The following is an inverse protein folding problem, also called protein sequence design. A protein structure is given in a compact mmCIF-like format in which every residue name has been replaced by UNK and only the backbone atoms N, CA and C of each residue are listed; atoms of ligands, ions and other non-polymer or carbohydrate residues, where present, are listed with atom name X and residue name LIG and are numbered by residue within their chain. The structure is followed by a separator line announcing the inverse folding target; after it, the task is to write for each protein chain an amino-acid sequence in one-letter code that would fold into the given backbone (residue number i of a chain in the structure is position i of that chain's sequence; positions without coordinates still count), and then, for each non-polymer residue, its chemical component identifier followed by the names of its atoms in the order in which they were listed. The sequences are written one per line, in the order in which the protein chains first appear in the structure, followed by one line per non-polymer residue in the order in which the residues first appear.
data_IF_640117790568
#
_entry.id   IF_640117790568
#
_cell.length_a   1.000
_cell.length_b   1.000
_cell.length_c   1.000
_cell.angle_alpha   90.00
_cell.angle_beta   90.00
_cell.angle_gamma   90.00
#
_symmetry.space_group_name_H-M   'P 1'
#
loop_
_entity.id
_entity.type
_entity.pdbx_description
1 polymer ?
#
# COMPACT_ATOMS: atom_id res chain seq x y z
N UNK A 1 -47.81 -15.34 -16.88
CA UNK A 1 -47.55 -14.19 -15.67
C UNK A 1 -46.41 -14.78 -14.99
N UNK A 2 -45.14 -13.88 -15.11
CA UNK A 2 -45.46 -12.35 -15.59
C UNK A 2 -44.29 -11.83 -14.35
N UNK A 3 -43.58 -11.87 -14.47
CA UNK A 3 -42.58 -10.19 -13.82
C UNK A 3 -41.15 -10.07 -14.21
N UNK A 4 -40.90 -9.33 -15.20
CA UNK A 4 -39.48 -8.60 -15.15
C UNK A 4 -38.99 -8.09 -14.00
N UNK A 5 -37.48 -8.43 -13.62
CA UNK A 5 -37.01 -7.17 -12.82
C UNK A 5 -35.82 -6.80 -13.83
N UNK A 6 -35.80 -5.88 -14.46
CA UNK A 6 -34.74 -4.87 -14.98
C UNK A 6 -34.09 -4.29 -14.19
N UNK A 7 -33.12 -4.80 -14.26
CA UNK A 7 -31.33 -4.20 -13.58
C UNK A 7 -31.15 -2.51 -14.38
N UNK A 8 -31.62 -1.77 -13.33
CA UNK A 8 -31.05 -0.11 -13.96
C UNK A 8 -29.44 -0.08 -14.22
N UNK A 9 -28.84 -0.05 -15.26
CA UNK A 9 -27.86 0.14 -15.75
C UNK A 9 -27.66 1.69 -15.97
N UNK A 10 -26.61 2.62 -14.51
CA UNK A 10 -26.99 3.77 -14.94
C UNK A 10 -25.68 4.50 -16.10
N UNK A 11 -25.90 5.13 -17.08
CA UNK A 11 -24.73 5.50 -17.78
C UNK A 11 -23.71 6.44 -17.33
N UNK A 12 -22.63 6.16 -17.15
CA UNK A 12 -21.04 7.06 -16.91
C UNK A 12 -21.68 8.04 -17.91
N UNK A 13 -21.70 9.32 -18.08
CA UNK A 13 -21.40 10.54 -18.90
C UNK A 13 -20.04 10.53 -19.30
N UNK A 14 -20.04 10.17 -20.60
CA UNK A 14 -18.28 10.41 -20.94
C UNK A 14 -18.87 12.20 -21.57
N UNK A 15 -18.02 13.13 -20.55
CA UNK A 15 -17.86 14.60 -21.83
C UNK A 15 -16.91 14.68 -22.65
N UNK A 16 -17.10 14.77 -23.61
CA UNK A 16 -16.18 15.10 -25.05
C UNK A 16 -15.18 16.27 -25.11
N UNK A 17 -14.29 16.03 -25.00
CA UNK A 17 -12.77 17.19 -25.20
C UNK A 17 -12.26 16.81 -26.52
N UNK A 18 -12.56 18.08 -26.95
CA UNK A 18 -12.56 17.67 -29.00
C UNK A 18 -10.81 18.10 -29.27
N UNK A 19 -9.82 18.01 -29.75
CA UNK A 19 -8.78 18.20 -29.97
C UNK A 19 -7.70 17.19 -30.02
N UNK A 20 -6.18 17.68 -30.34
CA UNK A 20 -4.80 16.92 -29.98
C UNK A 20 -4.51 16.37 -28.98
N UNK A 21 -5.16 16.76 -27.49
CA UNK A 21 -5.39 16.26 -26.29
C UNK A 21 -5.85 14.59 -26.26
N UNK A 22 -7.22 14.38 -27.19
CA UNK A 22 -7.61 13.04 -27.63
C UNK A 22 -6.47 11.69 -28.06
N UNK A 23 -5.30 12.25 -28.95
CA UNK A 23 -4.30 11.52 -29.02
C UNK A 23 -3.60 11.20 -28.23
N UNK A 24 -2.85 11.92 -27.55
CA UNK A 24 -2.06 11.47 -26.64
C UNK A 24 -3.11 11.11 -25.39
N UNK A 25 -4.00 11.26 -25.01
CA UNK A 25 -4.66 10.74 -24.06
C UNK A 25 -5.29 8.95 -24.65
N UNK A 26 -5.50 8.58 -25.65
CA UNK A 26 -5.60 7.54 -26.63
C UNK A 26 -3.98 6.77 -26.41
N UNK A 27 -3.08 7.10 -26.50
CA UNK A 27 -2.10 6.21 -26.72
C UNK A 27 -1.96 6.67 -25.10
N UNK A 28 -1.73 7.06 -24.40
CA UNK A 28 -0.70 7.46 -23.15
C UNK A 28 -2.21 6.12 -22.04
N UNK A 29 -3.66 6.10 -22.98
CA UNK A 29 -4.39 5.37 -21.23
C UNK A 29 -4.08 3.72 -22.33
N UNK A 30 -3.86 3.46 -23.46
CA UNK A 30 -3.35 2.46 -23.61
C UNK A 30 -2.20 1.47 -23.23
N UNK A 31 -1.12 2.17 -23.33
CA UNK A 31 0.25 2.06 -22.71
C UNK A 31 0.11 2.15 -20.96
N UNK A 32 -0.62 3.30 -20.59
CA UNK A 32 -1.18 2.74 -19.17
C UNK A 32 -0.96 1.52 -18.67
N UNK A 33 -2.56 1.47 -19.32
CA UNK A 33 -2.95 0.05 -18.75
C UNK A 33 -1.85 -1.21 -18.73
N UNK A 34 -1.57 -1.21 -19.88
CA UNK A 34 -0.40 -2.25 -20.60
C UNK A 34 0.94 -2.49 -19.77
N UNK A 35 1.27 -1.33 -19.28
CA UNK A 35 2.67 -1.50 -18.10
C UNK A 35 2.18 -1.60 -16.63
N UNK A 36 1.15 -1.44 -16.49
CA UNK A 36 0.24 -1.53 -15.11
C UNK A 36 -0.15 -3.11 -15.38
N UNK A 37 -0.77 -3.88 -15.85
CA UNK A 37 -1.19 -5.21 -16.12
C UNK A 37 -0.11 -6.30 -15.61
N UNK A 38 1.55 -6.09 -15.74
CA UNK A 38 1.95 -7.61 -15.05
C UNK A 38 2.35 -6.77 -13.73
N UNK A 39 2.04 -6.21 -13.14
CA UNK A 39 2.24 -5.95 -12.01
C UNK A 39 0.84 -6.57 -11.21
N UNK A 40 1.00 -8.10 -11.36
CA UNK A 40 -0.01 -8.80 -10.61
C UNK A 40 -0.20 -8.89 -8.86
N UNK A 41 -1.09 -7.39 -9.10
CA UNK A 41 -1.63 -7.19 -7.84
C UNK A 41 -1.62 -5.70 -7.51
N UNK A 42 -1.17 -4.93 -8.36
CA UNK A 42 -1.32 -3.91 -8.42
C UNK A 42 -2.95 -3.03 -9.05
N UNK A 43 -3.82 -2.78 -8.30
CA UNK A 43 -4.93 -2.06 -8.48
C UNK A 43 -4.56 -0.30 -8.90
N UNK A 44 -5.24 0.15 -9.50
CA UNK A 44 -5.14 2.15 -9.87
C UNK A 44 -6.45 2.16 -10.08
N UNK A 45 -6.45 3.98 -9.69
CA UNK A 45 -7.52 4.23 -9.73
C UNK A 45 -7.25 5.36 -10.49
N UNK A 46 -7.50 5.50 -11.57
CA UNK A 46 -7.42 7.08 -12.48
C UNK A 46 -8.36 8.36 -11.85
N UNK A 47 -7.82 9.46 -11.52
CA UNK A 47 -8.40 10.77 -11.44
C UNK A 47 -9.10 11.27 -10.13
N UNK A 48 -8.98 10.63 -8.87
CA UNK A 48 -8.93 10.34 -7.79
C UNK A 48 -8.55 11.95 -7.46
N UNK A 49 -9.70 12.41 -6.43
CA UNK A 49 -9.98 13.50 -6.07
C UNK A 49 -9.27 13.77 -4.49
N UNK A 50 -8.46 14.02 -4.05
CA UNK A 50 -7.35 14.22 -2.57
C UNK A 50 -7.59 15.89 -2.39
N UNK A 51 -7.51 15.81 -0.93
CA UNK A 51 -7.03 17.38 -0.39
C UNK A 51 -5.78 17.57 -0.12
N UNK A 52 -5.05 17.99 -0.68
CA UNK A 52 -3.48 18.48 0.00
C UNK A 52 -3.29 18.94 1.57
N UNK A 53 -2.17 18.79 2.15
CA UNK A 53 -1.69 20.01 3.35
C UNK A 53 -1.98 21.23 3.39
N UNK A 54 -2.06 21.74 2.02
CA UNK A 54 -1.98 23.23 1.91
C UNK A 54 -3.82 23.41 1.49
N UNK A 55 -4.98 22.68 1.65
CA UNK A 55 -6.68 22.93 1.15
C UNK A 55 -6.60 23.01 -0.02
N UNK A 56 -6.09 22.54 -1.05
CA UNK A 56 -5.91 22.61 -2.15
C UNK A 56 -6.21 21.11 -2.76
N UNK A 57 -7.65 21.12 -3.45
CA UNK A 57 -8.15 20.10 -4.29
C UNK A 57 -7.23 19.87 -5.24
N UNK A 58 -6.62 18.27 -5.25
CA UNK A 58 -5.80 17.65 -5.98
C UNK A 58 -6.25 16.60 -6.61
N UNK A 59 -5.72 16.24 -8.00
CA UNK A 59 -6.38 15.84 -8.84
C UNK A 59 -5.35 14.68 -9.89
N UNK A 60 -4.93 13.95 -9.16
CA UNK A 60 -3.57 13.30 -9.88
C UNK A 60 -4.44 12.42 -11.20
N UNK A 61 -3.73 11.71 -12.10
CA UNK A 61 -3.64 11.14 -13.52
C UNK A 61 -4.08 10.00 -12.50
N UNK A 62 -3.24 9.22 -12.20
CA UNK A 62 -3.41 8.19 -11.68
C UNK A 62 -2.96 7.76 -10.22
N UNK A 63 -3.57 7.11 -9.32
CA UNK A 63 -3.13 6.56 -8.03
C UNK A 63 -2.83 4.89 -8.39
N UNK A 64 -1.44 4.76 -8.12
CA UNK A 64 -1.39 2.97 -8.27
C UNK A 64 -1.49 2.33 -6.50
N UNK A 65 -2.19 1.67 -6.61
CA UNK A 65 -2.44 1.03 -5.11
C UNK A 65 -1.58 -0.24 -4.70
N UNK A 66 -0.63 -0.21 -3.89
CA UNK A 66 0.38 -1.38 -3.48
C UNK A 66 0.15 -2.22 -2.25
N UNK A 67 0.65 -3.02 -2.28
CA UNK A 67 0.48 -4.00 -0.88
C UNK A 67 0.52 -3.06 0.72
N UNK A 68 0.03 -3.30 1.77
CA UNK A 68 -0.31 -2.54 2.87
C UNK A 68 -1.00 -1.02 2.60
N UNK A 69 -1.74 -1.05 2.31
CA UNK A 69 -2.68 0.28 1.90
C UNK A 69 -1.81 1.53 1.41
N UNK A 70 -0.48 1.51 1.02
CA UNK A 70 0.68 1.90 0.85
C UNK A 70 0.08 2.47 -1.09
N UNK A 71 0.08 4.01 -1.48
CA UNK A 71 -0.32 4.51 -2.48
C UNK A 71 0.88 4.98 -3.46
N UNK A 72 0.99 5.53 -4.79
CA UNK A 72 1.91 5.89 -5.54
C UNK A 72 1.20 7.08 -6.50
N UNK A 73 1.34 7.77 -6.15
CA UNK A 73 0.83 9.14 -7.41
C UNK A 73 1.71 8.81 -8.45
N UNK A 74 1.05 8.86 -10.07
CA UNK A 74 1.57 8.98 -11.33
C UNK A 74 0.47 10.19 -11.60
N UNK A 75 1.39 11.28 -12.60
CA UNK A 75 1.14 12.06 -13.49
C UNK A 75 1.70 11.74 -14.63
N UNK A 76 0.61 11.49 -15.91
CA UNK A 76 0.64 11.45 -17.03
C UNK A 76 0.68 12.04 -18.02
N UNK A 77 1.13 12.91 -17.90
CA UNK A 77 0.55 14.07 -18.80
C UNK A 77 2.33 15.15 -19.04
N UNK A 78 2.86 14.32 -19.56
CA UNK A 78 4.69 14.84 -19.78
C UNK A 78 4.16 15.32 -21.22
N UNK A 79 4.95 17.18 -21.82
CA UNK A 79 4.52 17.57 -22.65
C UNK A 79 5.67 17.57 -23.97
N UNK A 80 5.01 17.02 -25.12
CA UNK A 80 5.84 16.10 -26.17
C UNK A 80 5.90 16.75 -27.72
N UNK A 81 5.02 18.44 -27.42
CA UNK A 81 4.88 19.35 -28.74
C UNK A 81 6.25 19.22 -28.95
N UNK A 82 7.14 19.68 -28.39
CA UNK A 82 8.78 20.01 -29.14
C UNK A 82 9.73 18.95 -29.56
N UNK A 83 9.31 17.76 -28.70
CA UNK A 83 9.77 16.49 -29.33
C UNK A 83 9.41 16.41 -30.75
N UNK A 84 7.83 16.18 -30.45
CA UNK A 84 6.85 15.94 -32.35
C UNK A 84 7.03 17.07 -33.06
N UNK A 85 7.64 17.95 -32.89
CA UNK A 85 7.69 19.15 -33.61
C UNK A 85 9.26 18.79 -34.24
N UNK A 86 10.32 18.31 -33.44
CA UNK A 86 11.41 17.54 -33.84
C UNK A 86 11.48 16.74 -35.06
N UNK A 87 10.58 15.93 -35.22
CA UNK A 87 10.60 14.83 -36.17
C UNK A 87 9.88 15.31 -37.48
N UNK A 88 9.67 16.98 -37.95
CA UNK A 88 9.41 17.17 -38.85
C UNK A 88 10.19 16.88 -40.26
N UNK A 89 10.19 16.17 -41.58
CA UNK A 89 10.84 15.95 -42.35
C UNK A 89 11.65 16.87 -42.75
N UNK A 90 11.14 18.09 -43.11
CA UNK A 90 11.87 19.54 -43.90
C UNK A 90 12.69 20.20 -42.58
N UNK A 91 12.59 19.62 -41.93
CA UNK A 91 13.57 20.37 -40.62
C UNK A 91 15.81 20.56 -40.83
N UNK A 92 16.27 21.69 -40.76
CA UNK A 92 17.56 21.64 -40.76
C UNK A 92 17.67 21.26 -39.25
N UNK A 93 19.33 20.78 -39.10
CA UNK A 93 19.88 20.76 -37.92
C UNK A 93 19.34 21.30 -36.50
N UNK A 94 19.62 22.85 -37.14
CA UNK A 94 19.26 23.45 -36.61
C UNK A 94 18.04 23.80 -35.45
N UNK A 95 17.33 23.87 -36.64
CA UNK A 95 15.65 23.88 -36.62
C UNK A 95 15.16 22.80 -35.45
N UNK A 96 15.27 21.47 -35.34
CA UNK A 96 15.14 20.00 -35.20
C UNK A 96 16.02 20.28 -33.78
N UNK A 97 17.34 20.87 -33.60
CA UNK A 97 18.15 21.27 -31.96
C UNK A 97 17.72 22.26 -31.46
N UNK A 98 16.25 23.43 -31.93
CA UNK A 98 15.63 24.29 -30.83
C UNK A 98 14.36 23.47 -30.31
N UNK A 99 14.03 22.70 -31.24
CA UNK A 99 12.74 21.59 -30.88
C UNK A 99 13.28 21.13 -29.59
N UNK A 100 14.06 20.64 -30.07
CA UNK A 100 14.45 19.28 -28.18
C UNK A 100 15.16 20.11 -27.08
N UNK A 101 15.65 21.34 -27.59
CA UNK A 101 15.78 22.54 -26.38
C UNK A 101 14.63 22.46 -25.82
N UNK A 102 13.54 22.76 -26.73
CA UNK A 102 12.11 23.58 -26.52
C UNK A 102 11.54 22.55 -25.75
N UNK A 103 11.64 21.35 -25.78
CA UNK A 103 11.16 19.97 -25.65
C UNK A 103 11.42 19.62 -23.68
N UNK A 104 12.73 19.63 -23.67
CA UNK A 104 13.78 19.57 -22.64
C UNK A 104 13.07 20.52 -21.03
N UNK A 105 13.26 22.08 -21.70
CA UNK A 105 12.44 23.19 -21.09
C UNK A 105 11.44 23.06 -21.24
N UNK A 106 10.48 22.51 -21.34
CA UNK A 106 8.98 22.15 -21.06
C UNK A 106 8.93 21.03 -19.99
N UNK A 107 9.65 19.95 -20.30
CA UNK A 107 9.41 19.00 -19.58
C UNK A 107 10.10 19.14 -17.94
N UNK A 108 10.92 20.25 -17.87
CA UNK A 108 11.25 20.85 -16.84
C UNK A 108 10.47 21.71 -15.92
N UNK A 109 9.83 22.79 -16.78
CA UNK A 109 8.88 23.48 -16.51
C UNK A 109 8.18 22.21 -15.64
N UNK A 110 7.49 21.30 -16.39
CA UNK A 110 6.31 20.28 -16.36
C UNK A 110 6.48 19.42 -14.86
N UNK A 111 8.23 19.45 -14.43
CA UNK A 111 8.30 18.92 -13.30
C UNK A 111 8.17 19.92 -12.00
N UNK A 112 8.76 20.96 -11.85
CA UNK A 112 8.42 22.33 -11.26
C UNK A 112 6.53 22.34 -10.91
N UNK A 113 6.04 22.25 -12.00
CA UNK A 113 4.45 22.16 -11.78
C UNK A 113 3.93 21.02 -10.75
N UNK A 114 4.55 20.12 -11.29
CA UNK A 114 4.16 18.79 -10.20
C UNK A 114 4.55 19.11 -8.89
N UNK A 115 5.80 18.94 -8.84
CA UNK A 115 6.70 19.32 -7.92
C UNK A 115 5.46 20.37 -6.95
N UNK A 116 5.12 21.38 -7.05
CA UNK A 116 4.21 22.21 -6.71
C UNK A 116 3.18 21.86 -6.18
N UNK A 117 2.30 21.03 -6.67
CA UNK A 117 1.17 20.36 -6.77
C UNK A 117 1.09 19.56 -4.88
N UNK A 118 2.04 18.73 -4.71
CA UNK A 118 2.09 18.32 -3.34
C UNK A 118 1.29 17.38 -2.97
N UNK A 119 1.11 16.33 -4.28
CA UNK A 119 0.17 15.37 -4.65
C UNK A 119 -0.25 14.42 -3.63
N UNK A 120 1.33 13.76 -2.94
CA UNK A 120 1.88 12.76 -1.71
C UNK A 120 0.66 13.33 -0.53
N UNK A 121 1.28 14.75 -0.41
CA UNK A 121 0.33 15.11 1.31
C UNK A 121 -1.00 15.19 0.95
N UNK A 122 -1.86 14.56 0.01
CA UNK A 122 -3.25 14.33 -0.07
C UNK A 122 -3.19 12.88 0.18
N UNK A 123 -2.37 12.13 0.62
CA UNK A 123 -2.38 10.31 0.52
C UNK A 123 -1.50 9.97 1.94
N UNK A 124 -1.72 10.02 2.68
CA UNK A 124 -1.11 9.42 4.23
C UNK A 124 -0.62 8.36 3.91
N UNK A 125 -0.80 7.79 3.12
CA UNK A 125 0.25 6.07 2.82
C UNK A 125 0.87 6.71 1.45
N UNK A 126 1.13 7.45 1.31
CA UNK A 126 1.88 7.92 -0.50
C UNK A 126 3.51 7.96 0.19
N UNK A 127 4.31 8.00 -0.31
CA UNK A 127 6.10 8.49 0.21
C UNK A 127 5.47 9.81 -0.67
N UNK A 128 6.95 10.33 -0.04
CA UNK A 128 7.02 11.54 -1.14
C UNK A 128 7.57 12.02 -2.05
N UNK A 129 7.05 11.53 -3.07
CA UNK A 129 6.98 11.06 -4.34
C UNK A 129 5.88 11.09 -5.05
N UNK A 130 6.19 11.94 -6.60
CA UNK A 130 4.88 11.58 -7.51
C UNK A 130 5.76 11.31 -8.98
N UNK A 131 5.32 10.51 -9.42
CA UNK A 131 6.05 10.00 -10.93
C UNK A 131 5.64 10.41 -12.09
N UNK A 132 7.05 11.33 -12.47
CA UNK A 132 5.55 11.64 -13.76
C UNK A 132 6.20 10.86 -14.72
N UNK A 133 5.24 10.29 -15.58
CA UNK A 133 5.32 9.60 -16.89
C UNK A 133 5.37 10.12 -17.78
N UNK A 134 6.33 9.70 -18.57
CA UNK A 134 6.88 9.90 -20.26
C UNK A 134 6.62 8.64 -21.27
N UNK A 135 5.64 8.83 -22.18
CA UNK A 135 5.07 7.51 -22.93
C UNK A 135 5.81 6.90 -23.67
N UNK A 136 7.42 7.68 -23.64
CA UNK A 136 8.11 6.36 -24.42
C UNK A 136 10.18 7.16 -23.96
N UNK A 137 10.75 5.86 -24.02
CA UNK A 137 12.25 6.14 -24.06
C UNK A 137 12.59 7.08 -24.68
N UNK A 138 12.68 7.40 -26.01
CA UNK A 138 12.93 8.02 -26.95
C UNK A 138 12.63 9.84 -26.82
N UNK A 139 11.43 9.98 -25.97
CA UNK A 139 11.02 11.24 -25.75
C UNK A 139 11.85 12.06 -24.41
N UNK A 140 11.67 10.74 -23.91
CA UNK A 140 12.69 11.09 -22.19
C UNK A 140 14.27 11.22 -22.54
N UNK A 141 14.99 10.75 -23.20
CA UNK A 141 16.32 10.26 -23.92
C UNK A 141 16.57 12.00 -24.30
N UNK A 142 15.90 12.04 -25.32
CA UNK A 142 15.79 13.78 -26.00
C UNK A 142 15.97 14.65 -24.74
N UNK A 143 15.16 14.57 -24.13
CA UNK A 143 15.12 15.75 -23.12
C UNK A 143 16.04 15.68 -21.95
N UNK A 144 16.70 14.71 -21.85
CA UNK A 144 17.87 14.45 -20.75
C UNK A 144 19.34 14.90 -21.54
N UNK A 145 19.52 14.17 -23.18
CA UNK A 145 20.32 15.16 -23.96
C UNK A 145 20.47 16.38 -23.89
N UNK A 146 19.47 17.21 -24.09
CA UNK A 146 19.57 18.74 -23.99
C UNK A 146 19.37 19.36 -22.60
N UNK A 147 18.83 18.54 -21.64
CA UNK A 147 19.29 18.84 -20.01
C UNK A 147 20.09 17.65 -19.27
N UNK A 148 21.23 17.80 -19.26
CA UNK A 148 21.39 16.20 -18.03
C UNK A 148 21.39 16.78 -16.84
N UNK A 149 21.33 17.49 -16.48
CA UNK A 149 20.77 17.52 -14.88
C UNK A 149 19.03 17.67 -14.37
N UNK A 150 18.72 17.14 -15.52
CA UNK A 150 16.68 16.92 -15.52
C UNK A 150 16.22 15.90 -14.26
N UNK A 151 17.19 14.73 -14.56
CA UNK A 151 17.12 13.66 -13.39
C UNK A 151 17.40 14.35 -11.84
N UNK A 152 18.37 14.56 -11.64
CA UNK A 152 18.82 14.92 -10.79
C UNK A 152 17.80 16.31 -9.99
N UNK A 153 17.16 17.87 -10.78
CA UNK A 153 16.53 18.45 -10.37
C UNK A 153 15.13 17.74 -9.91
N UNK A 154 14.76 16.85 -10.87
CA UNK A 154 13.55 16.28 -10.88
C UNK A 154 13.70 15.64 -9.17
N UNK A 155 14.41 14.48 -8.76
CA UNK A 155 14.33 13.68 -7.86
C UNK A 155 14.66 14.47 -6.82
N UNK A 156 15.44 15.97 -6.47
CA UNK A 156 15.62 16.72 -5.80
C UNK A 156 14.53 17.23 -4.97
N UNK A 157 13.34 17.91 -5.88
CA UNK A 157 11.69 18.18 -6.14
C UNK A 157 10.71 17.25 -5.80
N UNK A 158 11.24 15.76 -5.52
CA UNK A 158 10.75 14.63 -5.36
C UNK A 158 9.34 14.41 -6.05
N UNK A 159 10.21 14.61 -7.55
CA UNK A 159 9.40 14.25 -9.14
C UNK A 159 10.47 12.54 -9.53
N UNK A 160 9.96 11.75 -9.79
CA UNK A 160 10.40 10.23 -10.75
C UNK A 160 10.34 11.10 -11.94
N UNK A 161 11.18 10.51 -13.06
CA UNK A 161 11.01 10.76 -14.44
C UNK A 161 10.85 8.89 -14.85
N UNK A 162 9.70 8.95 -15.22
CA UNK A 162 10.04 7.36 -15.60
C UNK A 162 9.35 7.09 -16.96
N UNK A 163 10.15 6.09 -18.02
CA UNK A 163 9.24 5.94 -19.28
C UNK A 163 8.27 4.70 -18.81
N UNK A 164 7.92 4.08 -19.83
CA UNK A 164 7.12 2.69 -19.27
C UNK A 164 8.02 1.53 -18.76
N UNK A 165 9.31 1.54 -19.41
CA UNK A 165 10.04 0.48 -18.58
C UNK A 165 10.23 0.79 -16.98
N UNK A 166 11.11 2.01 -17.21
CA UNK A 166 11.63 2.59 -15.81
C UNK A 166 10.33 2.36 -14.67
N UNK A 167 9.01 2.99 -15.21
CA UNK A 167 7.81 2.40 -14.16
C UNK A 167 7.48 1.45 -14.00
N UNK A 168 7.62 -0.12 -14.49
CA UNK A 168 7.65 -1.01 -14.32
C UNK A 168 8.04 -1.55 -13.10
N UNK A 169 9.88 -1.39 -13.56
CA UNK A 169 10.52 -1.46 -12.46
C UNK A 169 10.16 -0.74 -11.20
N UNK A 170 10.38 0.48 -11.24
CA UNK A 170 10.31 1.22 -10.64
C UNK A 170 8.80 0.72 -9.13
N UNK A 171 7.36 0.20 -9.85
CA UNK A 171 6.54 -0.16 -8.88
C UNK A 171 6.85 -1.57 -8.47
N UNK A 172 7.40 -2.67 -9.34
CA UNK A 172 7.81 -3.77 -9.13
C UNK A 172 8.79 -3.61 -7.69
N UNK A 173 10.42 -2.34 -7.43
CA UNK A 173 10.99 -2.27 -6.60
C UNK A 173 9.73 -1.88 -5.52
N UNK A 174 9.21 -1.04 -5.82
CA UNK A 174 8.76 0.17 -3.73
C UNK A 174 7.69 -1.42 -3.57
N UNK A 175 6.84 -1.75 -4.52
CA UNK A 175 5.58 -3.25 -3.97
C UNK A 175 6.92 -3.83 -3.29
N UNK A 176 7.83 -4.33 -3.74
CA UNK A 176 8.49 -5.91 -3.04
C UNK A 176 9.33 -5.30 -1.98
N UNK A 177 9.93 -3.55 -1.73
CA UNK A 177 10.15 -2.81 -0.33
C UNK A 177 8.77 -2.78 0.29
N UNK A 178 7.91 -2.45 0.55
CA UNK A 178 6.66 -2.65 1.11
C UNK A 178 6.13 -3.56 1.53
N UNK A 179 6.34 -4.82 0.43
CA UNK A 179 5.82 -6.30 1.16
C UNK A 179 6.98 -6.95 2.57
N UNK A 180 8.11 -6.18 2.38
CA UNK A 180 9.28 -6.74 3.43
C UNK A 180 9.06 -5.77 4.73
N UNK A 181 8.27 -4.58 4.22
CA UNK A 181 7.86 -3.83 6.06
C UNK A 181 6.75 -3.91 6.36
N UNK A 182 5.32 -4.87 5.60
CA UNK A 182 4.52 -5.41 5.88
C UNK A 182 5.09 -6.83 6.93
N UNK A 183 5.91 -7.57 6.07
CA UNK A 183 6.00 -8.68 6.89
C UNK A 183 6.86 -8.20 8.23
N UNK A 184 8.15 -7.34 8.58
CA UNK A 184 8.87 -7.24 9.63
C UNK A 184 7.78 -6.63 10.61
N UNK A 185 6.97 -6.19 10.48
CA UNK A 185 5.80 -5.32 11.52
C UNK A 185 4.99 -6.38 12.03
N UNK A 186 4.53 -7.25 11.16
CA UNK A 186 3.58 -8.57 12.04
C UNK A 186 4.79 -9.38 12.37
N UNK A 187 5.84 -9.46 11.98
CA UNK A 187 7.12 -10.50 13.01
C UNK A 187 6.95 -9.65 14.49
N UNK A 188 7.17 -8.44 14.43
CA UNK A 188 7.20 -7.40 15.88
C UNK A 188 6.25 -7.86 16.71
N UNK A 189 4.94 -7.61 16.07
CA UNK A 189 3.64 -8.40 16.80
C UNK A 189 3.26 -9.66 17.03
N UNK A 190 4.12 -10.53 16.18
CA UNK A 190 4.07 -11.54 16.91
C UNK A 190 5.05 -11.97 17.80
N UNK A 191 5.91 -11.46 17.79
CA UNK A 191 6.87 -11.29 19.39
C UNK A 191 6.18 -10.62 20.21
N UNK A 192 5.77 -9.55 20.38
CA UNK A 192 4.61 -9.10 21.48
C UNK A 192 3.92 -10.27 22.07
N UNK A 193 3.15 -9.90 20.79
CA UNK A 193 2.06 -11.50 21.29
C UNK A 193 2.24 -12.74 21.92
N UNK A 194 3.65 -13.35 21.39
CA UNK A 194 4.08 -14.13 22.01
C UNK A 194 4.99 -14.31 23.55
N UNK A 195 5.42 -13.58 23.82
CA UNK A 195 5.98 -12.53 25.11
C UNK A 195 4.92 -12.54 26.26
N UNK A 196 3.41 -12.26 26.05
CA UNK A 196 2.54 -11.87 26.73
C UNK A 196 1.41 -13.23 26.99
N UNK A 197 1.55 -14.54 26.21
CA UNK A 197 1.27 -15.51 25.92
C UNK A 197 1.79 -16.46 27.00
N UNK A 198 3.51 -16.29 26.98
CA UNK A 198 4.31 -17.00 27.38
C UNK A 198 3.83 -16.70 28.85
N UNK A 199 3.80 -15.46 29.49
CA UNK A 199 3.37 -14.95 30.88
C UNK A 199 2.34 -14.97 31.27
N UNK A 200 0.61 -15.20 30.24
CA UNK A 200 -0.29 -15.94 30.77
C UNK A 200 -0.03 -17.06 31.62
N UNK A 201 0.29 -17.84 30.74
CA UNK A 201 1.07 -19.50 30.42
C UNK A 201 1.81 -19.76 32.01
N UNK A 202 2.66 -18.81 32.48
CA UNK A 202 3.64 -19.02 33.43
C UNK A 202 2.72 -18.45 34.69
N UNK A 203 1.40 -17.76 34.77
CA UNK A 203 0.58 -17.47 35.11
C UNK A 203 -0.71 -18.84 35.78
N UNK A 204 -1.25 -18.96 34.80
CA UNK A 204 -1.43 -20.40 34.51
C UNK A 204 -1.01 -21.19 35.56
N UNK A 205 0.35 -21.78 34.74
CA UNK A 205 1.12 -22.64 35.76
C UNK A 205 1.36 -22.50 37.27
N UNK A 206 1.14 -21.37 37.84
CA UNK A 206 1.09 -21.19 39.22
C UNK A 206 -0.26 -21.67 39.51
N UNK A 207 -1.33 -20.97 39.11
CA UNK A 207 -2.87 -21.63 39.35
C UNK A 207 -2.85 -23.10 39.81
N UNK A 208 -2.37 -23.57 38.70
CA UNK A 208 -2.41 -25.06 38.43
C UNK A 208 -1.87 -25.95 39.47
N UNK A 209 -0.69 -25.35 40.13
CA UNK A 209 -0.07 -25.85 40.97
C UNK A 209 -0.34 -25.28 41.83
N UNK A 210 -1.03 -24.58 42.58
CA UNK A 210 -1.75 -24.01 43.55
C UNK A 210 -3.20 -24.82 44.28
N UNK A 211 -3.68 -25.19 42.92
CA UNK A 211 -4.80 -26.16 42.44
C UNK A 211 -4.39 -27.55 42.96
N UNK A 212 -3.46 -28.12 42.58
CA UNK A 212 -2.86 -29.43 43.02
C UNK A 212 -2.28 -29.59 44.04
N UNK A 213 -1.93 -28.33 44.85
CA UNK A 213 -1.47 -28.43 46.30
C UNK A 213 -2.77 -28.43 47.68
N UNK A 214 -3.52 -27.73 47.21
CA UNK A 214 -5.08 -27.69 47.76
C UNK A 214 -5.66 -29.13 47.47
N UNK A 215 -6.07 -29.53 46.22
CA UNK A 215 -6.54 -31.18 45.88
C UNK A 215 -6.11 -31.95 46.95
N UNK A 216 -4.38 -32.13 46.87
CA UNK A 216 -3.92 -32.81 47.86
C UNK A 216 -4.21 -32.76 49.17
N UNK A 217 -4.25 -31.54 50.06
CA UNK A 217 -4.80 -31.34 51.31
C UNK A 217 -6.11 -31.89 51.83
N UNK A 218 -6.91 -31.48 50.65
CA UNK A 218 -8.03 -31.83 50.80
C UNK A 218 -8.25 -33.85 51.16
N UNK A 219 -7.41 -33.78 50.01
CA UNK A 219 -7.78 -35.53 50.29
C UNK A 219 -6.87 -35.85 51.73
N UNK A 220 -5.79 -35.38 51.69
CA UNK A 220 -5.41 -35.66 53.54
C UNK A 220 -6.22 -35.29 54.98
N UNK A 221 -7.04 -34.13 54.45
CA UNK A 221 -8.19 -34.23 55.30
C UNK A 221 -9.01 -35.14 55.23
N UNK A 222 -9.52 -35.87 54.20
CA UNK A 222 -10.45 -36.61 54.24
C UNK A 222 -10.47 -37.92 54.68
N UNK A 223 -8.67 -38.70 54.24
CA UNK A 223 -8.23 -39.60 55.27
C UNK A 223 -8.03 -39.56 56.37
N UNK A 224 -7.58 -38.50 57.14
CA UNK A 224 -7.60 -38.18 58.60
C UNK A 224 -9.01 -38.39 59.04
N UNK A 225 -10.30 -37.73 58.42
CA UNK A 225 -11.65 -37.73 59.22
C UNK A 225 -11.72 -39.21 58.95
N UNK A 226 -11.89 -39.81 58.07
CA UNK A 226 -12.39 -41.37 57.84
C UNK A 226 -11.57 -42.20 58.72
N UNK A 227 -9.95 -42.13 59.06
CA UNK A 227 -9.39 -42.46 59.91
C UNK A 227 -9.99 -42.31 61.42
N UNK A 228 -10.12 -41.14 61.65
CA UNK A 228 -11.14 -41.04 63.22
C UNK A 228 -12.15 -41.62 63.60
N UNK A 229 -13.06 -41.65 62.21
CA UNK A 229 -14.24 -42.14 61.80
C UNK A 229 -14.29 -44.04 62.66
N UNK A 230 -13.06 -44.33 61.97
CA UNK A 230 -13.33 -45.71 62.32
C UNK A 230 -12.86 -46.13 63.74
N UNK A 231 -11.79 -45.02 63.91
CA UNK A 231 -10.87 -45.94 64.95
C UNK A 231 -11.73 -45.63 66.34
N UNK A 232 -12.19 -44.35 66.00
CA UNK A 232 -12.92 -43.66 67.92
C UNK A 232 -14.64 -43.96 67.33
N UNK A 233 -15.26 -43.46 66.37
CA UNK A 233 -16.59 -42.97 66.53
C UNK A 233 -17.33 -44.62 66.48
N UNK A 234 -16.99 -45.17 65.29
CA UNK A 234 -17.52 -46.75 64.85
C UNK A 234 -17.55 -47.55 66.39
N UNK A 235 -15.77 -47.57 67.16
CA UNK A 235 -15.58 -48.39 67.92
C UNK A 235 -16.62 -47.91 68.92
N UNK A 236 -16.65 -46.67 69.42
CA UNK A 236 -17.44 -46.34 70.74
C UNK A 236 -19.21 -46.51 70.27
N UNK A 237 -19.79 -46.51 69.00
CA UNK A 237 -21.21 -47.08 68.62
C UNK A 237 -20.93 -48.47 68.87
N UNK A 238 -20.31 -49.30 68.22
CA UNK A 238 -20.04 -50.92 68.86
C UNK A 238 -20.47 -51.04 70.50
N UNK A 239 -19.50 -50.24 71.05
CA UNK A 239 -19.75 -50.70 72.29
C UNK A 239 -20.95 -50.02 73.22
N UNK A 240 -21.29 -49.48 72.64
CA UNK A 240 -22.93 -48.87 73.29
C UNK A 240 -23.70 -49.94 72.97
N UNK A 241 -23.84 -50.52 71.63
CA UNK A 241 -24.85 -51.38 71.29
C UNK A 241 -24.28 -52.84 71.83
N UNK A 242 -23.23 -53.01 71.97
CA UNK A 242 -22.87 -54.53 73.03
C UNK A 242 -23.37 -54.24 74.81
N UNK A 243 -24.16 -53.04 75.28
CA UNK A 243 -24.46 -52.57 76.13
C UNK A 243 -25.97 -52.66 76.32
N UNK A 244 -26.30 -52.58 74.83
CA UNK A 244 -28.11 -52.90 75.26
C UNK A 244 -28.78 -54.40 74.97
#
# INVERSE_FOLDING_TARGET
LGADEGADLHPLHAGRHEGVDQLQLRIGRHERRDVLKPVARCDFDEQVRGISRHEREVRPDVVVRLPGEKVLVVDAKAPMSGFLAAQGADLDASEREDHLRTHAAALRRHVDALAAKDYWSAFETSPQLVVCFVPSEAVLAAAVEHDPDLFDAAMRRHVALASPATLLALLRTIAYAWQQDALTANARELLVLGRELHERLATLGTHVTRMGSSLRRSVESYNAMVGTLESRVLVTSRRMHDLD
#
